data_IF_113831047597
#
_entry.id   IF_113831047597
#
_cell.length_a   1.000
_cell.length_b   1.000
_cell.length_c   1.000
_cell.angle_alpha   90.00
_cell.angle_beta   90.00
_cell.angle_gamma   90.00
#
_symmetry.space_group_name_H-M   'P 1'
#
loop_
_entity.id
_entity.type
_entity.pdbx_description
1 polymer ?
#
# COMPACT_ATOMS: atom_id res chain seq x y z
N UNK A 1 6.27 36.85 19.56
CA UNK A 1 7.64 36.20 19.79
C UNK A 1 7.66 35.44 18.69
N UNK A 2 8.43 36.01 17.40
CA UNK A 2 8.66 35.37 16.58
C UNK A 2 9.72 33.65 16.97
N UNK A 3 8.68 32.81 16.57
CA UNK A 3 9.80 31.66 16.87
C UNK A 3 11.37 31.42 16.20
N UNK A 4 12.36 30.81 16.36
CA UNK A 4 13.51 30.75 15.93
C UNK A 4 13.13 29.34 14.71
N UNK A 5 13.34 30.44 13.84
CA UNK A 5 12.87 29.86 12.46
C UNK A 5 13.87 27.88 12.39
N UNK A 6 14.40 28.00 13.51
CA UNK A 6 15.49 26.80 13.42
C UNK A 6 14.81 25.45 14.20
N UNK A 7 13.76 25.31 14.48
CA UNK A 7 12.91 24.13 15.10
C UNK A 7 12.85 23.07 13.61
N UNK A 8 13.18 21.66 14.07
CA UNK A 8 12.52 20.61 12.91
C UNK A 8 11.32 20.81 12.14
N UNK A 9 11.21 19.71 11.30
CA UNK A 9 10.07 19.36 11.27
C UNK A 9 9.73 17.82 11.78
N UNK A 10 8.97 17.39 12.09
CA UNK A 10 8.74 16.18 12.62
C UNK A 10 7.74 15.02 11.61
N UNK A 11 8.46 14.20 11.48
CA UNK A 11 7.94 12.85 10.83
C UNK A 11 7.69 11.65 11.42
N UNK A 12 6.77 11.39 11.62
CA UNK A 12 5.53 10.26 12.72
C UNK A 12 6.06 8.70 11.73
N UNK A 13 6.69 8.20 11.67
CA UNK A 13 6.89 7.03 10.92
C UNK A 13 8.02 7.15 9.97
N UNK A 14 8.75 5.58 9.83
CA UNK A 14 10.15 5.40 8.91
C UNK A 14 9.78 4.22 7.96
N UNK A 15 8.35 4.86 7.28
CA UNK A 15 8.42 3.92 6.15
C UNK A 15 8.35 4.79 4.95
N UNK A 16 8.05 4.10 3.49
CA UNK A 16 8.67 4.54 2.01
C UNK A 16 8.05 5.94 2.27
N UNK A 17 7.07 6.10 2.56
CA UNK A 17 6.36 7.95 3.01
C UNK A 17 7.13 8.60 3.34
N UNK A 18 7.75 8.30 4.80
CA UNK A 18 8.24 8.86 5.93
C UNK A 18 9.56 9.50 5.60
N UNK A 19 10.63 8.23 5.30
CA UNK A 19 11.67 8.61 4.94
C UNK A 19 11.97 9.18 3.37
N UNK A 20 11.22 9.43 2.55
CA UNK A 20 10.61 10.28 1.44
C UNK A 20 10.87 11.52 1.95
N UNK A 21 9.56 12.25 3.11
CA UNK A 21 9.73 13.12 3.27
C UNK A 21 10.65 13.59 4.41
N UNK A 22 11.66 12.66 4.52
CA UNK A 22 12.93 13.47 5.41
C UNK A 22 13.88 13.42 4.22
N UNK A 23 14.29 12.89 3.28
CA UNK A 23 14.68 13.71 1.98
C UNK A 23 14.52 14.94 1.53
N UNK A 24 13.48 14.76 0.86
CA UNK A 24 13.04 15.47 0.66
C UNK A 24 12.74 17.23 1.56
N UNK A 25 12.71 17.20 2.41
CA UNK A 25 13.14 18.01 3.92
C UNK A 25 14.98 18.41 3.85
N UNK A 26 15.51 17.29 3.67
CA UNK A 26 17.10 17.28 3.93
C UNK A 26 17.31 18.01 2.33
N UNK A 27 16.96 17.55 1.26
CA UNK A 27 17.01 18.91 0.07
C UNK A 27 16.41 20.24 -0.15
N UNK A 28 15.49 20.50 0.63
CA UNK A 28 15.10 21.78 0.94
C UNK A 28 15.92 22.50 2.21
N UNK A 29 16.99 21.95 2.20
CA UNK A 29 17.85 22.79 3.90
C UNK A 29 16.98 22.27 5.37
N UNK A 30 15.98 22.15 5.16
CA UNK A 30 15.20 21.94 6.81
C UNK A 30 15.48 20.91 7.54
N UNK A 31 15.82 20.90 8.38
CA UNK A 31 16.27 19.59 9.66
C UNK A 31 14.33 18.66 9.71
N UNK A 32 14.91 17.52 9.34
CA UNK A 32 13.79 16.55 9.59
C UNK A 32 14.38 15.88 11.00
N UNK A 33 13.19 15.56 11.81
CA UNK A 33 13.14 14.76 12.96
C UNK A 33 12.16 13.84 12.95
N UNK A 34 13.05 12.02 12.26
CA UNK A 34 12.18 11.26 12.15
C UNK A 34 11.67 10.18 13.55
N UNK A 35 10.35 10.04 13.61
CA UNK A 35 9.74 9.25 14.90
C UNK A 35 9.42 7.76 14.78
N UNK A 36 9.77 6.41 14.59
CA UNK A 36 9.92 5.60 14.60
C UNK A 36 9.69 4.70 15.18
N UNK A 37 8.58 3.97 15.80
CA UNK A 37 8.02 3.45 17.04
C UNK A 37 8.78 1.84 16.50
N UNK A 38 9.08 1.28 15.60
CA UNK A 38 9.63 0.04 15.19
C UNK A 38 11.28 0.23 16.01
N UNK A 39 12.05 -1.32 15.74
CA UNK A 39 13.00 -1.35 16.15
C UNK A 39 14.27 -0.91 14.33
N UNK A 40 13.61 -0.87 13.71
CA UNK A 40 14.23 -0.91 12.37
C UNK A 40 12.87 0.30 11.12
N UNK A 41 13.95 0.94 10.30
CA UNK A 41 13.05 1.94 9.39
C UNK A 41 12.24 0.08 9.01
N UNK A 42 10.60 1.04 8.47
CA UNK A 42 10.10 -0.18 7.21
C UNK A 42 9.92 -1.16 8.43
N UNK A 43 9.37 -1.41 9.44
CA UNK A 43 9.10 -2.05 10.42
C UNK A 43 7.90 -2.76 9.76
N UNK A 44 7.22 -2.08 9.47
CA UNK A 44 5.34 -2.92 9.13
C UNK A 44 5.82 -3.27 7.41
N UNK A 45 6.56 -2.83 6.72
CA UNK A 45 6.92 -3.92 5.30
C UNK A 45 7.79 -5.08 5.72
N UNK A 46 8.58 -4.71 6.64
CA UNK A 46 9.19 -6.62 7.18
C UNK A 46 8.43 -7.20 7.54
N UNK A 47 7.18 -7.01 8.66
CA UNK A 47 6.07 -7.68 8.78
C UNK A 47 5.92 -8.79 7.39
N UNK A 48 5.63 -8.23 6.21
CA UNK A 48 4.92 -8.39 5.19
C UNK A 48 6.00 -8.75 4.11
N UNK A 49 7.66 -8.86 4.75
CA UNK A 49 8.39 -8.94 3.60
C UNK A 49 9.15 -9.88 2.41
N UNK A 50 7.95 -10.96 2.75
CA UNK A 50 7.71 -11.78 1.75
C UNK A 50 7.41 -11.39 0.54
N UNK A 51 6.18 -10.65 0.71
CA UNK A 51 5.53 -10.07 -0.28
C UNK A 51 5.99 -9.15 -1.02
N UNK A 52 5.53 -10.14 -2.82
CA UNK A 52 6.36 -9.18 -4.11
C UNK A 52 5.16 -7.80 -4.26
N UNK A 53 5.98 -6.67 -4.55
CA UNK A 53 4.77 -5.50 -4.57
C UNK A 53 4.47 -5.84 -6.12
N UNK A 54 3.36 -5.12 -6.53
CA UNK A 54 3.40 -5.06 -8.10
C UNK A 54 4.00 -4.29 -9.05
N UNK A 55 4.71 -3.14 -8.37
CA UNK A 55 5.16 -2.06 -9.01
C UNK A 55 6.79 -2.34 -9.03
N UNK A 56 7.20 -1.83 -10.34
CA UNK A 56 8.57 -1.53 -10.78
C UNK A 56 9.47 -0.74 -9.69
N UNK A 57 10.76 -0.86 -9.59
CA UNK A 57 11.64 -0.43 -8.98
C UNK A 57 11.39 1.31 -8.88
N UNK A 58 11.35 1.69 -9.87
CA UNK A 58 11.12 3.08 -10.53
C UNK A 58 10.02 3.87 -10.44
N UNK A 59 8.79 3.13 -9.51
CA UNK A 59 7.77 3.46 -9.18
C UNK A 59 8.23 3.53 -7.13
N UNK A 60 9.09 2.85 -7.17
CA UNK A 60 8.94 2.82 -5.37
C UNK A 60 10.32 3.57 -4.32
N UNK A 61 10.91 3.95 -5.51
CA UNK A 61 11.82 4.77 -5.03
C UNK A 61 11.80 6.52 -5.01
N UNK A 62 11.55 7.27 -4.23
CA UNK A 62 10.93 8.99 -4.25
C UNK A 62 12.68 9.78 -4.94
N UNK A 63 12.52 10.81 -5.65
CA UNK A 63 13.36 11.21 -6.57
C UNK A 63 14.44 12.06 -5.69
N UNK A 64 14.19 12.63 -4.58
CA UNK A 64 15.14 13.23 -3.56
C UNK A 64 15.43 12.38 -2.55
N UNK A 65 14.81 11.08 -2.60
CA UNK A 65 15.55 10.22 -1.48
C UNK A 65 16.80 9.58 -2.70
N UNK A 66 15.91 9.00 -3.86
CA UNK A 66 17.62 8.51 -5.36
C UNK A 66 19.10 9.83 -5.18
N UNK A 67 19.11 11.10 -5.03
CA UNK A 67 19.49 12.34 -5.36
C UNK A 67 20.32 12.28 -3.91
N UNK A 68 19.63 12.50 -2.86
CA UNK A 68 20.55 11.78 -1.39
C UNK A 68 21.30 10.47 -1.53
N UNK A 69 20.95 9.77 -2.07
CA UNK A 69 21.44 8.02 -1.89
C UNK A 69 22.48 8.06 -3.05
N UNK A 70 22.49 8.93 -4.29
CA UNK A 70 23.40 8.68 -5.37
C UNK A 70 24.98 9.32 -4.75
N UNK A 71 24.21 10.95 -4.03
CA UNK A 71 25.75 11.71 -3.55
C UNK A 71 26.49 10.57 -2.76
N UNK A 72 25.76 9.65 -1.74
CA UNK A 72 27.01 8.97 -1.22
C UNK A 72 27.14 7.15 -2.01
N UNK A 73 26.99 7.33 -3.00
CA UNK A 73 27.68 6.22 -4.08
C UNK A 73 26.66 5.16 -3.69
N UNK A 74 25.19 4.97 -3.61
CA UNK A 74 24.05 4.14 -3.66
C UNK A 74 24.26 3.39 -4.85
N UNK A 75 24.62 1.81 -4.60
CA UNK A 75 24.26 1.04 -5.87
C UNK A 75 22.45 0.42 -6.32
N UNK A 76 21.69 1.55 -6.89
CA UNK A 76 20.30 1.22 -7.31
C UNK A 76 19.85 0.28 -7.93
N UNK A 77 19.01 -0.84 -7.34
CA UNK A 77 18.37 -1.67 -7.72
C UNK A 77 18.12 -1.64 -9.78
N UNK A 78 18.13 -3.25 -10.21
CA UNK A 78 17.01 -2.49 -11.72
C UNK A 78 16.28 -1.74 -11.80
N UNK A 79 15.78 -1.00 -12.80
CA UNK A 79 14.78 -0.11 -12.35
C UNK A 79 13.39 -0.47 -12.66
N UNK A 80 13.34 -1.43 -13.42
CA UNK A 80 12.20 -2.85 -14.28
C UNK A 80 12.09 -4.12 -13.17
N UNK A 81 12.87 -4.32 -12.31
CA UNK A 81 12.90 -5.08 -11.61
C UNK A 81 12.17 -4.77 -10.08
N UNK A 82 11.15 -6.11 -9.56
CA UNK A 82 9.78 -5.59 -8.98
C UNK A 82 9.71 -6.35 -6.91
N UNK A 83 10.49 -5.55 -6.39
CA UNK A 83 10.71 -5.88 -5.13
C UNK A 83 9.60 -6.40 -3.95
N UNK A 84 10.54 -7.64 -3.57
CA UNK A 84 9.94 -7.61 -2.13
C UNK A 84 10.01 -6.74 -0.80
N UNK A 85 8.80 -6.69 0.16
CA UNK A 85 8.52 -5.40 1.03
C UNK A 85 10.20 -5.55 1.40
N UNK A 86 10.64 -6.66 2.05
CA UNK A 86 11.92 -7.01 2.54
C UNK A 86 13.09 -6.19 1.59
N UNK A 87 13.27 -6.41 0.74
CA UNK A 87 14.32 -5.96 -0.73
C UNK A 87 14.22 -4.34 -0.25
N UNK A 88 12.74 -3.65 -0.39
CA UNK A 88 12.22 -2.38 -0.19
C UNK A 88 13.18 -1.86 0.96
N UNK A 89 13.08 -2.44 2.26
CA UNK A 89 13.58 -2.22 3.25
C UNK A 89 15.05 -2.46 3.06
N UNK A 90 15.88 -3.24 2.47
CA UNK A 90 17.30 -3.84 2.55
C UNK A 90 17.81 -2.71 1.77
N UNK A 91 17.41 -2.91 0.45
CA UNK A 91 17.86 -2.27 -0.68
C UNK A 91 18.11 -0.53 -0.90
N UNK A 92 16.94 -0.19 0.07
CA UNK A 92 16.54 1.12 -0.13
C UNK A 92 16.60 1.62 1.14
N UNK A 93 15.87 1.78 1.88
CA UNK A 93 15.24 2.07 3.05
C UNK A 93 16.04 2.40 3.99
N UNK A 94 16.98 0.93 4.22
CA UNK A 94 17.75 1.25 5.23
C UNK A 94 19.14 1.93 4.71
N UNK A 95 19.81 1.57 3.52
CA UNK A 95 20.29 3.02 3.16
C UNK A 95 20.45 4.56 3.20
N UNK A 96 18.89 4.90 3.02
CA UNK A 96 18.69 5.82 3.07
C UNK A 96 18.81 6.40 4.53
N UNK A 97 17.72 5.85 5.33
CA UNK A 97 18.00 5.61 6.50
C UNK A 97 19.47 5.83 7.12
N UNK A 98 20.44 5.52 6.91
CA UNK A 98 21.86 5.92 7.40
C UNK A 98 22.65 6.55 6.94
N UNK A 99 22.01 7.04 6.17
CA UNK A 99 22.99 8.81 5.29
C UNK A 99 22.61 9.54 6.35
N UNK A 100 24.39 10.35 6.82
CA UNK A 100 24.20 11.27 7.94
C UNK A 100 23.21 12.49 8.42
N UNK A 101 22.28 12.99 7.34
CA UNK A 101 21.83 13.72 7.14
C UNK A 101 20.47 13.43 7.88
N UNK A 102 19.95 12.16 7.94
CA UNK A 102 18.49 11.69 8.46
C UNK A 102 19.12 10.64 9.37
N UNK A 103 20.10 9.87 9.89
CA UNK A 103 20.29 9.51 10.86
C UNK A 103 20.84 10.07 12.45
N UNK A 104 21.24 11.27 11.62
CA UNK A 104 21.27 12.30 12.87
C UNK A 104 19.92 12.65 13.84
N UNK A 105 18.97 12.70 13.27
CA UNK A 105 17.67 12.74 13.50
C UNK A 105 16.79 11.82 13.61
N UNK A 106 17.40 10.93 13.08
CA UNK A 106 15.96 9.21 13.46
C UNK A 106 16.39 8.59 14.79
N UNK A 107 14.69 8.66 15.07
CA UNK A 107 14.41 7.81 16.50
C UNK A 107 13.89 6.84 16.08
N UNK A 108 14.71 5.86 16.47
CA UNK A 108 13.94 3.98 16.43
C UNK A 108 13.76 3.87 17.57
N UNK A 109 12.63 3.26 18.07
CA UNK A 109 12.04 2.27 19.21
C UNK A 109 11.42 3.81 19.89
N UNK A 110 10.56 4.71 18.51
CA UNK A 110 9.93 6.05 19.52
C UNK A 110 8.68 6.15 19.15
N UNK A 111 7.59 5.41 19.82
CA UNK A 111 6.07 5.43 19.46
C UNK A 111 5.45 6.49 19.66
N UNK A 112 5.11 7.47 19.28
CA UNK A 112 4.37 9.16 19.28
C UNK A 112 2.49 8.75 20.29
N UNK A 113 2.62 9.44 21.22
CA UNK A 113 1.71 8.85 22.15
C UNK A 113 0.50 10.36 22.17
N UNK A 114 1.20 11.43 21.74
CA UNK A 114 0.52 12.49 21.66
C UNK A 114 1.07 14.09 21.00
N UNK A 115 0.18 14.71 20.19
CA UNK A 115 0.86 15.88 19.50
C UNK A 115 -0.51 16.62 19.96
N UNK A 116 0.01 17.93 20.20
CA UNK A 116 -0.53 19.17 20.44
C UNK A 116 0.15 20.86 20.35
N UNK A 117 -0.40 21.47 20.17
CA UNK A 117 0.25 23.18 20.22
C UNK A 117 0.78 23.53 21.76
N UNK A 118 1.92 24.12 21.83
CA UNK A 118 2.36 24.38 23.06
C UNK A 118 1.78 25.32 23.79
N UNK A 119 1.25 25.33 24.38
CA UNK A 119 0.72 26.22 25.67
C UNK A 119 -0.85 26.09 25.34
N UNK A 120 -1.22 25.39 24.50
CA UNK A 120 -2.74 25.66 24.33
C UNK A 120 -3.35 24.42 24.19
N UNK A 121 -5.07 24.32 24.46
CA UNK A 121 -5.55 23.04 24.21
C UNK A 121 -6.15 22.90 22.80
N UNK A 122 -7.06 22.37 22.40
CA UNK A 122 -7.78 22.26 21.24
C UNK A 122 -8.57 23.54 21.23
N UNK A 123 -9.12 24.19 22.44
CA UNK A 123 -10.06 25.05 21.91
C UNK A 123 -9.63 26.33 22.30
N UNK A 124 -8.41 26.79 22.56
CA UNK A 124 -8.03 28.23 22.31
C UNK A 124 -8.13 27.99 21.33
N UNK A 125 -8.24 29.73 20.63
CA UNK A 125 -7.46 30.30 19.23
C UNK A 125 -6.51 31.14 19.31
N UNK A 126 -6.58 32.30 20.20
CA UNK A 126 -6.05 33.19 19.80
C UNK A 126 -4.26 32.97 20.08
N UNK A 127 -3.50 32.84 19.14
CA UNK A 127 -2.34 32.88 18.76
C UNK A 127 -1.59 31.75 19.04
N UNK A 128 -2.76 30.36 18.62
CA UNK A 128 -2.04 29.42 18.80
C UNK A 128 -1.54 28.30 17.93
N UNK A 129 -2.12 28.96 16.48
CA UNK A 129 -1.63 28.87 15.12
C UNK A 129 -0.24 29.22 14.53
N UNK A 130 0.85 29.74 15.29
CA UNK A 130 2.00 30.49 15.29
C UNK A 130 2.70 29.64 16.57
N UNK A 131 2.18 28.82 17.89
CA UNK A 131 3.15 28.23 18.56
C UNK A 131 3.47 26.85 17.97
N UNK A 132 4.62 26.54 18.19
CA UNK A 132 5.17 25.28 17.61
C UNK A 132 4.11 23.60 18.34
N UNK A 133 4.19 22.92 17.61
CA UNK A 133 3.90 21.32 17.81
C UNK A 133 4.31 21.40 19.34
N UNK A 134 4.05 20.29 20.05
CA UNK A 134 4.78 19.74 21.09
C UNK A 134 4.19 17.98 20.58
N UNK A 135 5.34 17.24 20.43
CA UNK A 135 5.21 15.64 19.66
C UNK A 135 5.48 15.30 21.29
N UNK A 136 4.70 14.04 21.87
CA UNK A 136 5.26 13.22 22.94
C UNK A 136 5.34 11.80 22.24
N UNK A 137 6.77 11.22 22.69
CA UNK A 137 6.99 10.06 22.85
C UNK A 137 7.26 9.03 23.51
N UNK A 138 6.82 8.09 23.91
CA UNK A 138 7.76 6.91 24.54
C UNK A 138 8.60 6.19 23.84
N UNK A 139 9.80 5.89 24.87
CA UNK A 139 10.56 4.76 23.89
C UNK A 139 11.27 4.12 25.53
N UNK A 140 12.40 3.13 25.47
CA UNK A 140 12.47 2.49 26.60
C UNK A 140 13.33 3.15 27.46
N UNK A 141 13.34 4.63 27.56
CA UNK A 141 14.35 5.52 28.48
C UNK A 141 13.26 6.22 28.96
N UNK A 142 11.59 6.00 28.89
CA UNK A 142 10.51 6.76 29.10
C UNK A 142 9.70 7.39 28.26
N UNK A 143 9.17 8.91 28.84
CA UNK A 143 8.35 9.68 28.30
C UNK A 143 9.06 11.02 28.16
N UNK A 144 9.00 11.64 26.71
CA UNK A 144 9.72 12.64 25.85
C UNK A 144 8.06 13.68 25.13
N UNK A 145 9.09 15.04 25.75
CA UNK A 145 8.35 15.95 24.56
C UNK A 145 9.45 16.47 23.94
N UNK A 146 9.03 16.63 22.41
CA UNK A 146 10.13 17.48 21.70
C UNK A 146 9.37 18.55 20.93
N UNK A 147 10.30 19.62 20.56
CA UNK A 147 9.22 20.79 20.11
C UNK A 147 9.57 20.58 18.35
N UNK A 148 8.60 20.80 17.49
CA UNK A 148 8.48 21.12 16.12
C UNK A 148 7.98 22.17 15.35
N UNK A 149 8.10 22.50 14.39
CA UNK A 149 7.51 23.80 13.47
C UNK A 149 6.51 23.22 12.72
N UNK A 150 6.55 22.19 12.20
CA UNK A 150 5.39 21.37 11.52
C UNK A 150 5.53 19.78 11.90
N UNK A 151 4.42 19.02 11.41
CA UNK A 151 4.19 17.68 11.54
C UNK A 151 4.04 17.22 10.58
N UNK A 152 4.21 15.92 9.92
CA UNK A 152 3.59 15.15 8.56
C UNK A 152 3.95 13.90 9.36
N UNK A 153 2.39 13.45 9.37
CA UNK A 153 1.99 12.22 10.07
C UNK A 153 2.25 11.08 8.45
N UNK A 154 3.25 10.03 9.09
CA UNK A 154 2.90 9.19 7.67
C UNK A 154 3.09 7.64 8.49
N UNK A 155 2.68 7.78 9.43
CA UNK A 155 2.47 6.52 10.40
C UNK A 155 1.83 5.09 9.87
N UNK A 156 1.04 5.39 8.67
CA UNK A 156 0.37 4.46 8.14
C UNK A 156 -0.75 3.65 8.62
N UNK A 157 -1.40 2.64 8.16
CA UNK A 157 -2.48 2.05 8.47
C UNK A 157 -2.50 0.70 8.98
N UNK A 158 -1.15 0.22 8.82
CA UNK A 158 -0.93 -1.33 8.55
C UNK A 158 -1.32 -1.94 10.67
N UNK A 159 -1.31 -0.77 11.06
CA UNK A 159 -0.84 -1.74 12.45
C UNK A 159 -2.54 -1.19 13.09
N UNK A 160 -3.48 -1.40 12.59
CA UNK A 160 -4.79 -1.15 13.00
C UNK A 160 -5.54 -1.67 12.02
N UNK A 161 -5.29 -2.95 12.00
CA UNK A 161 -6.33 -3.77 11.43
C UNK A 161 -8.12 -3.68 11.89
N UNK A 162 -8.66 -3.84 10.73
CA UNK A 162 -10.12 -3.95 10.37
C UNK A 162 -10.48 -5.38 11.12
N UNK A 163 -11.60 -5.87 11.94
CA UNK A 163 -11.87 -6.67 12.97
C UNK A 163 -12.69 -7.93 11.70
N UNK A 164 -12.80 -8.97 11.88
CA UNK A 164 -13.36 -9.76 10.96
C UNK A 164 -14.90 -9.84 10.76
N UNK A 165 -15.53 -8.77 11.91
CA UNK A 165 -17.16 -8.80 11.80
C UNK A 165 -17.89 -7.61 10.47
N UNK A 166 -19.07 -8.01 10.14
CA UNK A 166 -19.69 -7.63 9.06
C UNK A 166 -19.62 -5.96 9.14
N UNK A 167 -20.07 -5.96 10.51
CA UNK A 167 -20.56 -4.40 10.92
C UNK A 167 -18.82 -3.45 11.50
N UNK A 168 -17.73 -3.74 11.10
CA UNK A 168 -16.85 -3.08 11.56
C UNK A 168 -16.60 -3.28 12.99
N UNK A 169 -17.38 -4.13 13.60
CA UNK A 169 -16.97 -4.00 15.36
C UNK A 169 -16.10 -6.04 15.38
N UNK A 170 -15.27 -5.74 15.90
CA UNK A 170 -14.44 -7.10 16.25
C UNK A 170 -16.22 -8.37 16.92
N UNK A 171 -15.81 -9.38 16.21
CA UNK A 171 -16.75 -10.52 16.90
C UNK A 171 -16.44 -10.67 18.27
N UNK A 172 -17.39 -11.47 18.94
CA UNK A 172 -17.58 -11.66 20.40
C UNK A 172 -16.03 -12.89 19.98
N UNK A 173 -14.82 -12.62 21.40
CA UNK A 173 -13.51 -13.44 21.73
C UNK A 173 -12.85 -13.06 20.43
N UNK A 174 -12.96 -12.55 19.79
CA UNK A 174 -11.99 -12.15 18.51
C UNK A 174 -10.56 -11.68 19.10
N UNK A 175 -10.87 -10.55 19.56
CA UNK A 175 -9.84 -9.79 20.40
C UNK A 175 -8.71 -10.94 21.48
N UNK A 176 -9.62 -11.69 21.99
CA UNK A 176 -9.01 -12.86 23.09
C UNK A 176 -8.33 -13.70 22.62
N UNK A 177 -8.49 -14.07 20.91
CA UNK A 177 -7.66 -15.29 20.98
C UNK A 177 -6.36 -14.84 19.95
N UNK A 178 -5.07 -15.90 20.33
CA UNK A 178 -4.00 -16.27 20.07
C UNK A 178 -3.83 -16.59 18.71
N UNK A 179 -4.48 -17.16 18.22
CA UNK A 179 -4.97 -18.31 16.86
C UNK A 179 -5.48 -17.40 15.36
N UNK A 180 -5.86 -16.10 15.95
CA UNK A 180 -5.78 -15.09 14.77
C UNK A 180 -4.79 -14.34 14.79
N UNK A 181 -4.82 -14.19 12.81
CA UNK A 181 -3.53 -13.42 12.53
C UNK A 181 -4.01 -12.33 11.57
N UNK A 182 -3.96 -10.68 11.38
CA UNK A 182 -4.14 -9.83 10.62
C UNK A 182 -3.27 -9.89 9.81
N UNK A 183 -3.41 -9.27 8.45
CA UNK A 183 -2.32 -9.14 7.72
C UNK A 183 -1.95 -9.82 6.10
N UNK A 184 -0.68 -10.74 6.67
CA UNK A 184 -0.51 -11.31 5.38
C UNK A 184 0.69 -12.11 6.17
N UNK A 185 0.35 -13.08 6.65
CA UNK A 185 1.43 -14.18 7.72
C UNK A 185 1.97 -15.33 6.33
N UNK A 186 3.40 -15.15 6.43
CA UNK A 186 4.52 -15.94 5.45
C UNK A 186 3.97 -17.40 5.95
N UNK A 187 2.96 -18.16 5.41
CA UNK A 187 2.56 -19.21 5.65
C UNK A 187 3.49 -20.29 5.24
N UNK A 188 3.91 -19.77 4.30
CA UNK A 188 4.72 -21.00 3.35
C UNK A 188 6.43 -20.81 3.56
N UNK A 189 6.42 -19.91 4.22
CA UNK A 189 8.04 -19.60 4.73
C UNK A 189 7.90 -19.56 6.26
N UNK A 190 8.32 -18.43 6.96
CA UNK A 190 8.84 -18.45 8.29
C UNK A 190 8.07 -18.63 9.26
N UNK A 191 6.32 -19.05 9.00
CA UNK A 191 5.41 -19.32 9.65
C UNK A 191 4.62 -20.80 9.32
N UNK A 192 5.80 -21.64 8.28
CA UNK A 192 5.28 -22.52 7.72
C UNK A 192 4.84 -23.66 8.83
N UNK A 193 5.20 -24.20 9.72
CA UNK A 193 4.85 -25.07 10.88
C UNK A 193 3.68 -24.42 11.71
N UNK A 194 3.37 -23.52 11.61
CA UNK A 194 2.14 -23.02 12.18
C UNK A 194 0.61 -23.41 11.43
N UNK A 195 1.01 -23.70 9.93
CA UNK A 195 -0.05 -24.30 9.42
C UNK A 195 0.17 -25.25 8.34
N UNK A 196 0.95 -26.02 8.36
CA UNK A 196 1.18 -27.26 7.47
C UNK A 196 0.43 -28.13 8.09
N UNK A 197 -0.20 -28.93 7.49
CA UNK A 197 -1.16 -30.07 7.85
C UNK A 197 -2.62 -29.42 8.84
N UNK A 198 -3.20 -28.13 8.91
CA UNK A 198 -3.61 -27.51 9.52
C UNK A 198 -4.87 -27.06 8.76
N UNK A 199 -5.92 -26.86 9.64
CA UNK A 199 -7.14 -26.20 8.94
C UNK A 199 -7.03 -24.59 9.28
N UNK A 200 -6.91 -24.25 8.33
CA UNK A 200 -6.78 -22.58 8.38
C UNK A 200 -8.11 -21.66 7.24
N UNK A 201 -8.85 -20.61 8.20
CA UNK A 201 -9.68 -20.00 7.41
C UNK A 201 -9.27 -18.65 7.08
N UNK A 202 -9.21 -18.40 5.93
CA UNK A 202 -8.84 -16.81 5.39
C UNK A 202 -10.41 -16.29 5.00
N UNK A 203 -10.03 -15.09 6.06
CA UNK A 203 -11.55 -13.79 5.86
C UNK A 203 -10.95 -13.36 5.20
N UNK A 204 -11.93 -12.56 3.91
CA UNK A 204 -11.34 -11.07 3.26
C UNK A 204 -11.40 -11.43 1.54
N UNK A 205 -11.56 -10.24 0.51
CA UNK A 205 -11.77 -10.73 -0.49
C UNK A 205 -11.12 -9.73 -1.35
N UNK A 206 -9.42 -9.36 -1.18
CA UNK A 206 -8.71 -8.09 -1.03
C UNK A 206 -7.69 -8.99 -1.71
N UNK A 207 -6.59 -8.35 -2.42
CA UNK A 207 -5.32 -9.18 -2.47
C UNK A 207 -4.94 -9.82 -2.07
N UNK A 208 -4.70 -8.90 -0.41
CA UNK A 208 -4.12 -10.32 1.01
C UNK A 208 -4.51 -10.93 1.12
N UNK A 209 -6.07 -11.11 1.17
CA UNK A 209 -6.46 -12.88 1.13
C UNK A 209 -6.01 -13.74 -0.18
N UNK A 210 -5.99 -13.38 -1.19
CA UNK A 210 -5.44 -13.73 -2.20
C UNK A 210 -4.18 -14.60 -2.15
N UNK A 211 -3.37 -13.59 -2.11
CA UNK A 211 -1.87 -14.30 -1.29
C UNK A 211 -1.36 -15.31 -0.63
N UNK A 212 -2.42 -14.54 0.71
CA UNK A 212 -2.26 -15.98 1.79
C UNK A 212 -3.08 -17.25 1.35
N UNK A 213 -4.18 -17.78 0.78
CA UNK A 213 -4.86 -18.44 0.22
C UNK A 213 -3.81 -19.63 -1.09
N UNK A 214 -2.82 -18.60 -1.70
CA UNK A 214 -2.26 -19.02 -2.57
C UNK A 214 -1.14 -19.42 -1.99
N UNK A 215 -0.09 -19.53 -1.61
CA UNK A 215 0.54 -19.87 -0.41
C UNK A 215 0.12 -20.75 0.47
N UNK A 216 -1.22 -20.80 0.70
CA UNK A 216 -1.70 -22.24 1.63
C UNK A 216 -1.92 -23.09 0.54
N UNK A 217 -2.30 -22.49 -0.20
CA UNK A 217 -2.43 -23.86 -1.25
C UNK A 217 -1.10 -24.70 -2.30
N UNK A 218 -0.11 -23.88 -2.20
CA UNK A 218 1.63 -24.43 -2.74
C UNK A 218 1.98 -25.30 -1.47
N UNK A 219 1.77 -24.71 0.05
CA UNK A 219 1.67 -25.54 0.92
C UNK A 219 1.14 -26.66 1.12
N UNK A 220 -0.37 -26.99 0.43
CA UNK A 220 -1.27 -28.32 0.76
C UNK A 220 -0.06 -29.16 -0.01
N UNK A 221 0.43 -28.25 -1.18
CA UNK A 221 1.15 -29.85 -2.30
C UNK A 221 2.24 -30.54 -1.86
N UNK A 222 2.56 -29.74 -0.66
CA UNK A 222 3.45 -30.12 0.25
C UNK A 222 3.21 -31.00 1.31
N UNK A 223 2.16 -30.62 1.60
CA UNK A 223 1.82 -31.32 2.98
C UNK A 223 -0.11 -31.41 2.95
N UNK A 224 -0.94 -32.43 2.00
CA UNK A 224 -1.68 -32.54 1.52
C UNK A 224 -2.74 -32.32 3.00
N UNK A 225 -2.61 -32.79 3.97
CA UNK A 225 -3.19 -32.27 5.54
C UNK A 225 -3.77 -30.98 5.47
N UNK A 226 -3.53 -30.40 5.10
CA UNK A 226 -3.50 -28.66 5.03
C UNK A 226 -5.01 -28.71 4.69
N UNK A 227 -6.03 -28.56 5.37
CA UNK A 227 -7.26 -27.82 4.69
C UNK A 227 -7.30 -26.42 4.42
N UNK A 228 -8.67 -25.24 3.61
CA UNK A 228 -8.13 -24.57 3.24
C UNK A 228 -9.62 -24.01 3.25
N UNK A 229 -10.51 -22.89 4.05
CA UNK A 229 -11.30 -22.45 3.90
C UNK A 229 -10.76 -21.12 3.71
N UNK A 230 -12.22 -20.37 2.83
CA UNK A 230 -11.75 -19.31 2.49
C UNK A 230 -13.06 -18.23 2.45
N UNK A 231 -13.42 -17.52 3.40
CA UNK A 231 -14.47 -16.49 3.36
C UNK A 231 -14.70 -15.52 3.07
N UNK A 232 -15.78 -14.89 2.26
CA UNK A 232 -16.31 -13.81 1.51
C UNK A 232 -18.08 -13.33 2.05
N UNK A 233 -17.46 -11.88 2.39
CA UNK A 233 -19.05 -11.32 2.72
C UNK A 233 -20.10 -11.18 1.49
N UNK A 234 -19.32 -11.69 0.40
CA UNK A 234 -20.28 -10.84 -1.06
C UNK A 234 -20.81 -12.77 -1.83
N UNK A 235 -22.04 -12.90 -2.48
CA UNK A 235 -22.94 -13.87 -2.50
C UNK A 235 -22.12 -14.38 -3.55
N UNK A 236 -21.00 -14.30 -3.77
CA UNK A 236 -20.40 -15.01 -5.37
C UNK A 236 -18.66 -14.81 -5.52
N UNK A 237 -18.12 -15.61 -6.45
CA UNK A 237 -16.57 -15.28 -6.53
C UNK A 237 -16.53 -14.77 -8.18
N UNK A 238 -17.50 -14.11 -8.25
CA UNK A 238 -17.25 -13.55 -9.96
C UNK A 238 -16.36 -12.52 -9.93
N UNK A 239 -16.64 -11.85 -8.46
CA UNK A 239 -15.35 -10.61 -8.57
C UNK A 239 -14.36 -11.22 -8.33
N UNK A 240 -13.82 -12.01 -7.80
CA UNK A 240 -12.93 -12.41 -7.38
C UNK A 240 -11.61 -13.34 -8.84
N UNK A 241 -12.83 -13.84 -9.31
CA UNK A 241 -12.50 -14.24 -10.37
C UNK A 241 -12.76 -13.32 -11.90
N UNK A 242 -13.21 -12.55 -11.65
CA UNK A 242 -13.73 -11.54 -12.55
C UNK A 242 -12.81 -10.32 -12.98
N UNK A 243 -11.54 -10.67 -12.87
CA UNK A 243 -11.18 -9.32 -13.79
C UNK A 243 -10.71 -9.80 -15.48
N UNK A 244 -10.56 -11.34 -15.86
CA UNK A 244 -10.55 -11.45 -17.27
C UNK A 244 -9.26 -10.59 -18.04
N UNK A 245 -9.72 -10.81 -19.51
CA UNK A 245 -8.88 -9.71 -20.17
C UNK A 245 -9.12 -8.49 -19.98
N UNK A 246 -9.35 -8.04 -18.97
CA UNK A 246 -9.53 -6.33 -18.84
C UNK A 246 -9.21 -6.48 -17.39
N UNK A 247 -8.33 -7.00 -16.80
CA UNK A 247 -7.18 -7.08 -16.08
C UNK A 247 -5.76 -6.52 -16.72
N UNK A 248 -5.45 -5.30 -16.38
CA UNK A 248 -4.11 -4.67 -17.02
C UNK A 248 -2.97 -5.24 -16.16
N UNK A 249 -3.11 -6.54 -15.50
CA UNK A 249 -2.07 -7.34 -14.96
C UNK A 249 -2.40 -8.71 -15.25
N UNK A 250 -1.43 -9.66 -16.26
CA UNK A 250 -1.61 -10.69 -16.70
C UNK A 250 -1.46 -11.93 -15.21
N UNK A 251 -1.07 -11.48 -14.62
CA UNK A 251 -0.61 -12.08 -13.19
C UNK A 251 -1.42 -12.36 -12.45
N UNK A 252 -2.76 -11.03 -12.10
CA UNK A 252 -3.91 -11.34 -12.04
C UNK A 252 -5.17 -12.21 -12.45
N UNK A 253 -5.05 -12.19 -13.50
CA UNK A 253 -5.49 -13.02 -14.51
C UNK A 253 -4.94 -14.63 -13.87
N UNK A 254 -3.80 -14.84 -14.21
CA UNK A 254 -3.37 -16.65 -13.82
C UNK A 254 -3.51 -16.61 -12.02
N UNK A 255 -4.06 -15.85 -11.18
CA UNK A 255 -3.87 -15.69 -9.70
C UNK A 255 -5.74 -16.39 -9.78
N UNK A 256 -6.47 -15.69 -10.63
CA UNK A 256 -7.51 -15.92 -10.14
C UNK A 256 -7.85 -17.47 -10.68
N UNK A 257 -7.42 -17.40 -12.23
CA UNK A 257 -7.59 -18.85 -12.28
C UNK A 257 -7.05 -20.17 -11.60
N UNK A 258 -5.81 -19.77 -11.30
CA UNK A 258 -5.10 -20.56 -10.09
C UNK A 258 -6.21 -20.46 -8.77
N UNK A 259 -6.98 -19.82 -8.30
CA UNK A 259 -7.89 -20.42 -7.48
C UNK A 259 -9.40 -20.68 -7.96
N UNK A 260 -10.30 -20.76 -9.05
CA UNK A 260 -10.84 -21.20 -9.67
C UNK A 260 -10.49 -22.68 -9.76
N UNK A 261 -9.19 -22.98 -10.31
CA UNK A 261 -9.21 -24.69 -10.54
C UNK A 261 -9.00 -25.95 -9.03
N UNK A 262 -8.28 -24.58 -8.04
CA UNK A 262 -8.49 -25.05 -6.64
C UNK A 262 -9.25 -25.30 -6.19
N UNK A 263 -10.85 -24.72 -6.04
CA UNK A 263 -12.16 -24.64 -5.85
C UNK A 263 -12.77 -25.77 -6.63
N UNK A 264 -12.59 -26.07 -8.30
CA UNK A 264 -13.21 -26.89 -8.77
C UNK A 264 -12.83 -28.21 -8.52
N UNK A 265 -11.03 -28.88 -7.89
CA UNK A 265 -10.65 -29.75 -7.37
C UNK A 265 -11.09 -29.72 -6.01
N UNK A 266 -11.82 -29.04 -5.23
CA UNK A 266 -12.01 -29.26 -3.98
C UNK A 266 -11.16 -29.25 -2.99
N UNK A 267 -10.07 -28.41 -3.07
CA UNK A 267 -8.47 -28.41 -2.50
C UNK A 267 -8.77 -27.11 -1.60
N UNK A 268 -9.64 -26.41 -2.04
CA UNK A 268 -10.00 -24.74 -1.20
C UNK A 268 -11.53 -24.83 -1.02
N UNK A 269 -12.05 -24.75 -0.07
CA UNK A 269 -13.12 -24.86 0.79
C UNK A 269 -14.21 -23.04 0.75
N UNK A 270 -14.57 -22.36 -0.29
CA UNK A 270 -15.48 -21.53 -0.36
C UNK A 270 -16.16 -21.47 0.91
N UNK A 271 -16.67 -20.39 1.60
CA UNK A 271 -17.54 -19.71 2.14
C UNK A 271 -18.19 -18.20 1.41
N UNK A 272 -19.38 -18.27 1.03
CA UNK A 272 -19.57 -16.91 0.29
C UNK A 272 -21.08 -16.43 1.82
N UNK A 273 -21.25 -15.26 1.16
CA UNK A 273 -22.26 -14.48 2.32
C UNK A 273 -21.64 -14.90 3.77
N UNK A 274 -20.35 -14.97 3.85
CA UNK A 274 -20.04 -15.17 4.93
C UNK A 274 -20.00 -13.85 5.76
N UNK A 275 -20.71 -14.32 7.79
CA UNK A 275 -20.97 -13.11 8.76
C UNK A 275 -19.88 -13.91 9.85
N UNK A 276 -19.00 -13.77 10.46
CA UNK A 276 -18.63 -14.70 11.87
C UNK A 276 -18.96 -13.55 12.80
N UNK A 277 -19.94 -14.55 13.67
CA UNK A 277 -20.77 -13.96 14.90
C UNK A 277 -19.43 -14.10 16.16
N UNK A 278 -18.85 -14.97 16.67
CA UNK A 278 -18.02 -15.45 17.86
C UNK A 278 -16.90 -16.71 17.30
N UNK A 279 -16.00 -16.09 18.09
CA UNK A 279 -14.51 -17.02 17.85
C UNK A 279 -14.22 -16.84 19.65
N UNK A 280 -14.53 -18.69 19.81
CA UNK A 280 -14.24 -18.91 20.64
C UNK A 280 -13.20 -20.15 20.86
N UNK A 281 -11.93 -19.81 21.44
CA UNK A 281 -10.63 -20.75 21.58
C UNK A 281 -10.44 -21.59 22.78
N UNK A 282 -10.12 -22.63 22.96
CA UNK A 282 -9.73 -24.18 23.58
C UNK A 282 -8.93 -24.32 24.06
N UNK A 283 -7.71 -23.68 23.25
CA UNK A 283 -6.13 -23.58 23.42
C UNK A 283 -5.51 -23.96 22.17
N UNK A 284 -6.03 -25.29 21.76
CA UNK A 284 -5.29 -25.72 20.59
C UNK A 284 -6.51 -25.70 19.44
N UNK A 285 -7.68 -25.18 19.53
CA UNK A 285 -8.49 -24.98 18.10
C UNK A 285 -9.15 -23.56 17.96
N UNK A 286 -9.65 -23.54 17.39
CA UNK A 286 -10.37 -22.08 17.31
C UNK A 286 -11.58 -22.53 16.63
N UNK A 287 -12.72 -21.79 17.28
CA UNK A 287 -14.49 -22.16 16.74
C UNK A 287 -15.03 -21.12 16.29
N UNK A 288 -14.54 -20.93 15.32
CA UNK A 288 -15.59 -20.11 14.37
C UNK A 288 -17.48 -20.40 14.64
N UNK A 289 -18.01 -19.25 14.78
CA UNK A 289 -19.33 -19.34 14.95
C UNK A 289 -19.71 -18.58 13.90
N UNK A 290 -20.30 -18.76 12.64
CA UNK A 290 -20.94 -18.17 11.64
C UNK A 290 -21.89 -18.26 10.88
N UNK A 291 -22.71 -17.25 9.78
CA UNK A 291 -23.41 -17.36 8.94
C UNK A 291 -22.74 -17.31 7.41
N UNK A 292 -23.30 -18.62 6.67
CA UNK A 292 -23.25 -18.66 5.43
C UNK A 292 -23.83 -18.73 4.61
N UNK A 293 -24.54 -18.38 3.23
CA UNK A 293 -25.66 -18.06 2.60
C UNK A 293 -26.59 -18.19 3.19
N UNK A 294 -26.91 -17.62 4.59
CA UNK A 294 -27.86 -17.58 5.42
C UNK A 294 -28.01 -19.05 6.47
N UNK A 295 -27.15 -19.66 6.33
CA UNK A 295 -27.30 -21.03 6.87
C UNK A 295 -26.19 -20.70 8.22
N UNK A 296 -26.33 -21.00 9.41
CA UNK A 296 -25.45 -21.00 10.27
C UNK A 296 -24.39 -22.51 10.08
N UNK A 297 -22.81 -22.03 10.19
CA UNK A 297 -21.85 -22.57 10.50
C UNK A 297 -21.18 -22.91 11.19
N UNK A 298 -20.74 -24.00 11.86
CA UNK A 298 -19.80 -23.80 12.87
C UNK A 298 -18.33 -24.72 12.01
N UNK A 299 -17.36 -23.67 12.18
CA UNK A 299 -16.18 -23.94 11.78
C UNK A 299 -15.05 -24.19 12.95
N UNK A 300 -14.58 -25.85 13.25
CA UNK A 300 -13.48 -26.25 13.79
C UNK A 300 -11.79 -25.79 13.09
N UNK A 301 -11.28 -24.88 13.63
CA UNK A 301 -10.15 -24.64 13.02
C UNK A 301 -8.91 -24.36 13.73
N UNK A 302 -7.62 -24.57 13.09
CA UNK A 302 -6.43 -24.41 13.87
C UNK A 302 -5.80 -22.96 13.63
N UNK A 303 -6.08 -22.14 12.79
CA UNK A 303 -5.79 -20.71 12.47
C UNK A 303 -6.93 -20.26 11.82
N UNK A 304 -7.10 -18.93 12.33
CA UNK A 304 -8.08 -17.84 11.13
C UNK A 304 -6.78 -16.73 10.91
N UNK A 305 -7.04 -16.26 9.34
CA UNK A 305 -6.10 -14.69 8.99
C UNK A 305 -7.25 -14.35 8.28
N UNK A 306 -7.10 -12.94 9.06
CA UNK A 306 -7.98 -11.92 8.92
C UNK A 306 -7.19 -10.71 7.91
N UNK A 307 -8.16 -10.52 6.74
CA UNK A 307 -7.42 -9.51 5.63
C UNK A 307 -8.91 -8.60 5.03
N UNK A 308 -9.44 -8.19 6.03
CA UNK A 308 -10.48 -7.40 5.89
C UNK A 308 -9.85 -6.29 5.94
N UNK A 309 -8.79 -5.41 5.21
CA UNK A 309 -8.31 -4.25 5.57
C UNK A 309 -7.74 -3.59 6.70
N UNK A 310 -7.15 -2.06 6.69
CA UNK A 310 -7.01 -1.46 7.87
C UNK A 310 -7.10 0.00 7.96
N UNK A 311 -7.30 0.28 8.81
CA UNK A 311 -8.05 2.02 9.30
C UNK A 311 -7.21 3.01 9.63
N UNK A 312 -7.00 4.33 9.59
CA UNK A 312 -5.91 5.28 10.47
C UNK A 312 -6.19 5.15 11.84
N UNK A 313 -4.97 5.10 13.03
CA UNK A 313 -5.05 5.61 14.13
C UNK A 313 -4.87 7.21 14.36
N UNK A 314 -6.02 7.50 15.01
CA UNK A 314 -6.11 8.71 15.07
C UNK A 314 -6.10 9.47 16.37
N UNK A 315 -6.14 8.47 17.56
CA UNK A 315 -6.29 8.60 18.82
C UNK A 315 -4.95 9.81 19.47
N UNK A 316 -3.62 9.64 18.70
CA UNK A 316 -2.57 10.29 19.31
C UNK A 316 -2.85 11.73 19.37
N UNK A 317 -3.83 11.87 18.00
CA UNK A 317 -4.22 13.32 17.50
C UNK A 317 -5.03 14.12 17.80
N UNK A 318 -5.96 13.70 19.13
CA UNK A 318 -6.88 14.22 19.92
C UNK A 318 -6.69 15.69 19.98
N UNK A 319 -5.73 16.08 20.17
CA UNK A 319 -5.98 17.93 20.48
C UNK A 319 -5.59 19.11 19.35
N UNK A 320 -5.19 18.32 18.12
CA UNK A 320 -5.26 18.69 16.61
C UNK A 320 -6.51 18.60 16.00
N UNK A 321 -7.05 20.13 15.44
CA UNK A 321 -7.88 20.70 14.51
C UNK A 321 -7.92 19.75 13.07
N UNK A 322 -8.28 18.87 13.24
CA UNK A 322 -8.32 17.91 12.27
C UNK A 322 -9.97 17.95 11.68
N UNK A 323 -10.09 17.75 9.81
CA UNK A 323 -11.70 17.85 9.47
C UNK A 323 -11.19 17.21 8.64
N UNK A 324 -12.19 15.61 8.96
CA UNK A 324 -12.45 13.79 8.56
C UNK A 324 -13.47 14.07 7.59
N UNK A 325 -13.59 13.21 6.36
CA UNK A 325 -15.19 12.80 5.56
C UNK A 325 -15.46 11.41 6.69
N UNK A 326 -16.46 12.14 7.04
CA UNK A 326 -17.79 10.83 8.15
C UNK A 326 -17.48 9.51 7.49
N UNK A 327 -17.18 9.08 6.17
CA UNK A 327 -17.33 7.60 5.65
C UNK A 327 -15.92 7.07 5.71
N UNK A 328 -14.69 7.59 4.86
CA UNK A 328 -13.48 7.53 3.92
C UNK A 328 -12.81 7.90 5.19
N UNK A 329 -12.90 8.93 6.73
CA UNK A 329 -11.76 9.09 7.34
C UNK A 329 -10.86 9.82 6.95
N UNK A 330 -10.26 10.46 5.51
CA UNK A 330 -9.67 11.32 4.94
C UNK A 330 -10.14 12.40 5.09
N UNK A 331 -9.34 13.72 4.87
CA UNK A 331 -9.79 15.18 4.24
C UNK A 331 -11.01 15.11 3.68
N UNK A 332 -11.52 15.97 3.53
CA UNK A 332 -12.86 16.51 2.87
C UNK A 332 -12.36 16.42 1.15
N UNK A 333 -11.28 17.94 1.16
CA UNK A 333 -11.10 17.98 0.04
C UNK A 333 -10.48 16.36 -1.09
N UNK A 334 -9.68 15.49 -0.13
CA UNK A 334 -8.92 14.25 -1.23
C UNK A 334 -10.18 13.25 -0.76
N UNK A 335 -11.19 12.88 0.18
CA UNK A 335 -12.05 12.06 0.29
C UNK A 335 -12.96 11.64 -1.56
N UNK A 336 -13.68 12.79 -1.92
CA UNK A 336 -14.16 12.43 -3.27
C UNK A 336 -13.29 11.75 -4.26
N UNK A 337 -11.86 11.85 -4.53
CA UNK A 337 -11.23 11.32 -5.22
C UNK A 337 -10.39 10.15 -5.27
N UNK A 338 -11.23 9.68 -3.77
CA UNK A 338 -9.94 8.35 -3.74
C UNK A 338 -11.54 7.54 -2.71
N UNK A 339 -12.54 8.14 -3.30
CA UNK A 339 -13.99 6.69 -2.47
C UNK A 339 -13.93 5.73 -3.43
N UNK A 340 -13.41 4.25 -2.77
CA UNK A 340 -13.92 3.08 -3.35
C UNK A 340 -14.85 2.46 -3.64
N UNK A 341 -15.82 3.19 -3.56
CA UNK A 341 -17.30 3.26 -4.72
C UNK A 341 -17.10 3.84 -5.87
N UNK A 342 -16.33 5.27 -5.98
CA UNK A 342 -16.07 5.83 -7.14
C UNK A 342 -14.57 5.48 -8.06
N UNK A 343 -13.43 5.46 -7.28
CA UNK A 343 -12.80 5.13 -7.88
C UNK A 343 -12.06 3.85 -7.84
N UNK A 344 -10.97 2.92 -8.80
CA UNK A 344 -10.30 2.28 -8.56
C UNK A 344 -8.59 2.80 -8.80
N UNK A 345 -7.64 1.76 -8.13
CA UNK A 345 -6.62 2.54 -8.17
C UNK A 345 -5.55 3.45 -9.57
N UNK A 346 -6.11 2.94 -10.55
CA UNK A 346 -5.98 3.91 -11.82
C UNK A 346 -6.81 4.81 -11.64
N UNK A 347 -7.29 5.18 -11.53
CA UNK A 347 -8.68 6.44 -11.45
C UNK A 347 -8.58 7.80 -10.63
N UNK A 348 -7.46 7.37 -9.70
CA UNK A 348 -7.64 8.88 -8.56
C UNK A 348 -6.24 9.46 -9.02
N UNK A 349 -6.77 10.98 -9.24
CA UNK A 349 -6.02 11.43 -9.89
C UNK A 349 -4.87 12.48 -8.77
N UNK A 350 -3.76 12.38 -9.06
CA UNK A 350 -2.53 13.32 -8.41
C UNK A 350 -3.33 14.20 -7.31
N UNK A 351 -2.96 14.31 -6.12
CA UNK A 351 -2.86 15.15 -5.61
C UNK A 351 -2.00 15.51 -3.92
N UNK A 352 -2.12 16.80 -3.02
CA UNK A 352 -0.86 17.12 -3.11
C UNK A 352 -1.30 17.61 -1.62
N UNK A 353 -0.68 18.98 -1.17
CA UNK A 353 -0.97 19.67 0.37
C UNK A 353 -2.22 20.59 0.52
N UNK A 354 -2.81 20.78 -1.31
CA UNK A 354 -4.32 21.28 -1.36
C UNK A 354 -5.50 20.14 -0.56
N UNK A 355 -5.52 19.37 -0.64
CA UNK A 355 -6.33 17.80 -0.70
C UNK A 355 -5.58 17.11 0.56
N UNK A 356 -4.56 17.66 0.95
CA UNK A 356 -4.04 17.40 2.38
C UNK A 356 -4.02 17.61 3.88
N UNK A 357 -4.26 19.03 3.34
CA UNK A 357 -4.84 20.49 4.35
C UNK A 357 -5.64 20.03 5.58
N UNK A 358 -5.64 20.51 6.78
CA UNK A 358 -6.38 20.19 8.09
C UNK A 358 -6.47 21.73 8.69
N UNK A 359 -7.31 21.79 9.16
CA UNK A 359 -7.51 23.39 10.15
C UNK A 359 -5.86 23.32 10.92
N UNK A 360 -5.81 22.79 11.34
CA UNK A 360 -4.34 22.98 11.73
C UNK A 360 -3.41 22.98 10.62
N UNK A 361 -3.20 24.19 11.19
CA UNK A 361 -1.65 25.17 10.23
C UNK A 361 -0.63 23.85 10.33
N UNK A 362 0.27 23.67 9.19
CA UNK A 362 1.71 22.87 9.46
C UNK A 362 1.38 21.75 9.95
N UNK A 363 0.16 21.10 9.66
CA UNK A 363 -0.14 19.40 10.12
C UNK A 363 -0.34 19.28 9.14
N UNK A 364 0.17 17.50 8.97
CA UNK A 364 -0.44 17.06 6.96
C UNK A 364 -0.58 15.53 7.86
N UNK A 365 -1.35 14.76 7.61
CA UNK A 365 -1.55 13.28 7.38
C UNK A 365 -0.64 13.19 5.34
N UNK A 366 -0.23 11.81 5.86
CA UNK A 366 0.00 11.18 4.85
C UNK A 366 0.44 10.34 4.18
N UNK A 367 0.92 9.60 3.15
CA UNK A 367 0.37 8.31 2.69
C UNK A 367 -0.65 7.15 2.36
N UNK A 368 -0.08 6.02 3.03
CA UNK A 368 -1.50 5.45 2.88
C UNK A 368 -2.37 5.93 4.21
N UNK A 369 -2.29 7.22 5.08
CA UNK A 369 -2.94 7.27 6.50
C UNK A 369 -4.41 8.25 5.56
N UNK A 370 -3.43 9.20 4.94
CA UNK A 370 -4.20 10.19 4.21
C UNK A 370 -5.85 9.77 3.62
N UNK A 371 -5.31 8.73 3.23
CA UNK A 371 -6.60 7.69 2.26
C UNK A 371 -7.76 7.17 3.21
N UNK A 372 -7.27 7.30 4.70
CA UNK A 372 -8.22 6.48 5.55
C UNK A 372 -8.51 5.44 5.46
N UNK A 373 -9.92 5.14 5.04
CA UNK A 373 -10.41 3.55 4.60
C UNK A 373 -10.20 3.05 2.97
N UNK A 374 -9.94 4.20 1.95
CA UNK A 374 -9.80 3.71 0.67
C UNK A 374 -8.12 2.70 0.80
N UNK A 375 -8.59 1.57 -0.07
CA UNK A 375 -7.64 0.45 -0.12
C UNK A 375 -6.66 0.90 -1.62
N UNK A 376 -6.74 1.97 -1.83
CA UNK A 376 -5.98 2.27 -3.40
C UNK A 376 -4.79 3.06 -3.68
N UNK A 377 -3.96 2.50 -2.22
CA UNK A 377 -2.82 3.72 -2.19
C UNK A 377 -1.76 3.20 -2.80
N UNK A 378 -0.64 3.67 -3.60
CA UNK A 378 0.29 3.68 -4.13
C UNK A 378 1.63 4.78 -3.90
N UNK A 379 2.35 3.98 -3.87
CA UNK A 379 4.21 4.80 -3.41
C UNK A 379 4.28 5.73 -3.33
N UNK A 380 4.03 5.47 -5.19
CA UNK A 380 4.47 6.78 -5.85
C UNK A 380 3.51 7.78 -5.72
N UNK A 381 2.30 7.78 -5.46
CA UNK A 381 1.20 8.66 -4.83
C UNK A 381 1.91 9.61 -3.36
N UNK A 382 2.03 8.66 -2.38
CA UNK A 382 2.69 9.28 -1.21
C UNK A 382 3.92 10.02 -1.33
N UNK A 383 4.69 10.07 -2.50
CA UNK A 383 6.04 10.47 -3.41
C UNK A 383 5.55 11.64 -3.46
N UNK A 384 4.43 12.07 -4.39
CA UNK A 384 3.55 13.07 -5.16
C UNK A 384 3.09 14.20 -3.60
N UNK A 385 2.34 13.52 -2.82
CA UNK A 385 1.92 14.15 -1.56
C UNK A 385 3.06 14.26 -0.57
N UNK A 386 4.71 13.79 -0.40
CA UNK A 386 5.13 14.53 0.90
C UNK A 386 6.06 15.86 0.06
N UNK A 387 6.29 15.28 -1.54
CA UNK A 387 7.16 16.55 -2.54
C UNK A 387 6.15 17.96 -2.42
N UNK A 388 5.05 17.76 -2.62
CA UNK A 388 4.08 19.05 -2.54
C UNK A 388 4.05 20.06 -1.01
N UNK A 389 3.46 18.91 0.25
CA UNK A 389 3.57 19.42 1.31
C UNK A 389 4.90 19.96 1.63
N UNK A 390 6.07 19.17 1.25
CA UNK A 390 7.84 19.59 1.78
C UNK A 390 7.76 21.00 1.05
N UNK A 391 7.12 21.11 0.33
CA UNK A 391 7.53 22.20 -1.02
C UNK A 391 6.67 23.58 -0.28
N UNK A 392 5.76 23.16 0.65
CA UNK A 392 4.82 24.06 1.14
C UNK A 392 6.02 24.79 2.52
N UNK A 393 6.14 23.72 3.01
CA UNK A 393 6.88 24.49 4.21
C UNK A 393 8.39 24.67 4.45
N UNK A 394 8.52 24.62 2.74
CA UNK A 394 9.83 25.17 2.06
C UNK A 394 9.54 26.89 2.19
N UNK A 395 8.30 27.34 2.06
CA UNK A 395 7.96 28.37 1.50
C UNK A 395 7.47 28.56 -0.28
N UNK A 396 7.61 27.27 -0.77
CA UNK A 396 7.77 27.41 -2.36
C UNK A 396 6.37 26.96 -2.81
N UNK A 397 5.25 27.69 -2.37
CA UNK A 397 4.00 27.38 -3.03
C UNK A 397 3.43 27.17 -4.28
N UNK A 398 4.55 28.10 -5.29
CA UNK A 398 3.94 27.17 -6.54
C UNK A 398 4.52 25.74 -7.22
N UNK A 399 5.59 25.69 -6.49
CA UNK A 399 5.67 24.07 -6.82
C UNK A 399 4.95 22.78 -5.65
N UNK A 400 4.67 23.88 -4.55
CA UNK A 400 3.60 22.77 -3.80
C UNK A 400 1.98 22.27 -4.66
N UNK A 401 1.65 23.21 -5.47
CA UNK A 401 0.55 23.41 -5.98
C UNK A 401 0.96 22.43 -7.47
N UNK A 402 1.61 22.41 -8.23
CA UNK A 402 2.51 22.07 -8.93
C UNK A 402 2.08 20.24 -9.26
N UNK A 403 1.52 19.48 -10.37
CA UNK A 403 1.13 18.03 -10.14
C UNK A 403 2.36 17.48 -10.92
N UNK A 404 3.10 16.85 -10.34
CA UNK A 404 4.19 15.83 -10.59
C UNK A 404 4.07 14.24 -10.81
N UNK A 405 3.39 13.98 -10.71
CA UNK A 405 3.34 12.78 -10.79
C UNK A 405 2.65 12.20 -12.19
N UNK A 406 3.71 11.66 -12.72
CA UNK A 406 3.21 10.83 -14.02
C UNK A 406 2.83 9.34 -13.68
N UNK A 407 1.78 8.69 -14.01
CA UNK A 407 1.41 7.51 -14.06
C UNK A 407 1.07 7.20 -15.12
N UNK A 408 1.65 5.96 -15.98
CA UNK A 408 1.19 5.71 -17.21
C UNK A 408 -0.20 5.52 -17.53
N UNK A 409 -0.65 5.36 -18.59
CA UNK A 409 -2.03 5.04 -18.64
C UNK A 409 -2.61 3.81 -18.58
N UNK A 410 -2.06 2.96 -18.79
CA UNK A 410 -2.06 1.53 -18.53
C UNK A 410 -2.14 0.74 -16.36
N UNK A 411 -2.04 2.01 -16.00
CA UNK A 411 -1.55 1.74 -14.10
C UNK A 411 0.07 1.44 -14.43
N UNK A 412 0.51 1.86 -12.93
CA UNK A 412 1.46 1.33 -12.81
C UNK A 412 1.90 -0.14 -12.41
N UNK A 413 0.99 -0.80 -12.59
CA UNK A 413 0.59 -2.48 -12.00
C UNK A 413 0.82 -2.74 -13.68
N UNK A 414 2.38 -2.98 -13.80
CA UNK A 414 2.33 -3.58 -15.20
C UNK A 414 3.91 -4.76 -15.01
N UNK A 415 3.54 -5.78 -15.15
CA UNK A 415 4.24 -6.99 -14.80
C UNK A 415 4.07 -7.86 -16.09
N UNK A 416 4.93 -8.59 -17.05
CA UNK A 416 5.02 -10.02 -17.38
C UNK A 416 6.37 -10.95 -16.83
N UNK A 417 6.21 -11.50 -16.05
CA UNK A 417 6.92 -12.44 -15.31
C UNK A 417 7.06 -13.68 -16.18
N UNK A 418 7.93 -13.42 -17.21
CA UNK A 418 8.40 -14.72 -18.61
C UNK A 418 8.87 -15.99 -17.52
N UNK A 419 7.81 -16.79 -17.45
CA UNK A 419 8.01 -18.00 -16.68
C UNK A 419 8.84 -18.68 -18.09
N UNK A 420 10.18 -19.59 -17.55
CA UNK A 420 10.86 -20.04 -18.64
C UNK A 420 10.12 -22.06 -18.85
N UNK A 421 8.88 -21.30 -19.78
CA UNK A 421 8.74 -22.60 -20.43
C UNK A 421 9.35 -22.63 -21.58
N UNK A 422 10.26 -23.74 -21.64
CA UNK A 422 10.94 -23.79 -23.49
C UNK A 422 10.16 -24.07 -24.55
N UNK A 423 10.05 -23.27 -25.51
CA UNK A 423 9.20 -22.79 -26.58
C UNK A 423 9.60 -24.08 -28.17
N UNK A 424 9.06 -25.19 -27.49
CA UNK A 424 9.25 -25.73 -28.80
C UNK A 424 8.41 -24.50 -30.11
N UNK A 425 8.67 -24.80 -30.99
CA UNK A 425 8.20 -23.67 -31.91
C UNK A 425 7.16 -24.18 -32.45
N UNK A 426 5.88 -23.14 -32.77
CA UNK A 426 5.27 -23.17 -33.46
C UNK A 426 4.60 -21.72 -34.52
N UNK A 427 5.40 -21.32 -35.15
CA UNK A 427 5.20 -20.26 -36.51
C UNK A 427 3.44 -21.03 -37.04
N UNK A 428 2.19 -20.40 -37.39
CA UNK A 428 1.21 -20.40 -38.20
C UNK A 428 0.00 -20.33 -37.75
N UNK A 429 -0.30 -19.63 -37.42
CA UNK A 429 -1.76 -19.69 -37.13
C UNK A 429 -2.86 -18.56 -38.33
N UNK A 430 -3.83 -19.11 -38.30
CA UNK A 430 -4.53 -18.44 -39.83
C UNK A 430 -4.52 -16.28 -39.09
N UNK A 431 -4.30 -15.69 -40.73
CA UNK A 431 -5.03 -14.51 -40.42
C UNK A 431 -6.66 -13.95 -39.55
N UNK A 432 -6.47 -13.12 -38.85
CA UNK A 432 -7.60 -12.49 -38.33
C UNK A 432 -9.13 -12.40 -39.14
N UNK A 433 -10.29 -12.79 -38.84
CA UNK A 433 -11.36 -11.98 -39.39
C UNK A 433 -11.22 -10.60 -39.50
N UNK A 434 -11.32 -9.74 -40.35
CA UNK A 434 -11.97 -8.28 -40.96
C UNK A 434 -12.85 -7.96 -39.39
N UNK A 435 -12.11 -6.98 -38.64
CA UNK A 435 -13.32 -6.15 -38.15
C UNK A 435 -12.67 -4.98 -37.61
N UNK A 436 -11.25 -4.75 -36.92
CA UNK A 436 -10.38 -4.02 -36.71
C UNK A 436 -9.27 -3.96 -37.40
N UNK A 437 -9.10 -3.06 -38.59
CA UNK A 437 -8.02 -2.62 -38.62
C UNK A 437 -7.82 -0.79 -38.75
N UNK A 438 -7.76 -0.15 -38.35
CA UNK A 438 -7.36 1.11 -38.23
C UNK A 438 -7.20 2.06 -39.79
N UNK A 439 -6.70 1.53 -40.68
CA UNK A 439 -6.94 1.99 -42.23
C UNK A 439 -7.66 0.37 -43.24
N UNK A 440 -8.73 1.14 -43.47
CA UNK A 440 -9.28 0.06 -45.15
C UNK A 440 -8.26 -0.11 -45.99
N UNK A 441 -7.45 0.56 -46.63
CA UNK A 441 -6.57 0.85 -47.54
C UNK A 441 -5.68 -0.27 -47.16
N UNK A 442 -5.03 -0.59 -46.01
CA UNK A 442 -3.87 -1.54 -46.07
C UNK A 442 -4.34 -2.70 -45.92
N UNK A 443 -5.48 -3.06 -45.04
CA UNK A 443 -6.54 -4.45 -45.08
C UNK A 443 -6.65 -4.91 -46.93
N UNK A 444 -7.18 -3.64 -47.17
CA UNK A 444 -7.34 -4.00 -48.82
C UNK A 444 -6.12 -4.50 -49.42
N UNK A 445 -5.00 -4.24 -49.66
CA UNK A 445 -3.64 -3.93 -50.11
C UNK A 445 -3.25 -5.22 -49.80
N UNK A 446 -3.30 -5.72 -48.88
CA UNK A 446 -2.22 -6.95 -47.42
C UNK A 446 -3.51 -8.18 -48.49
N UNK A 447 -5.00 -7.92 -48.34
CA UNK A 447 -6.11 -9.11 -48.71
C UNK A 447 -5.48 -9.41 -50.69
N UNK A 448 -5.34 -8.65 -51.18
CA UNK A 448 -4.19 -8.75 -52.64
C UNK A 448 -3.15 -9.66 -52.77
N UNK A 449 -2.21 -9.59 -51.65
CA UNK A 449 -0.93 -10.14 -51.48
C UNK A 449 0.20 -8.73 -51.69
N UNK A 450 -0.45 -7.54 -51.41
CA UNK A 450 0.91 -6.24 -51.91
C UNK A 450 1.32 -6.28 -50.25
N UNK A 451 2.15 -5.01 -50.39
CA UNK A 451 3.50 -4.79 -49.24
C UNK A 451 2.02 -3.48 -49.12
N UNK A 452 2.01 -3.21 -47.37
CA UNK A 452 1.04 -2.52 -47.19
C UNK A 452 1.36 -1.30 -47.20
N UNK A 453 0.67 0.03 -47.26
CA UNK A 453 1.48 1.35 -47.05
C UNK A 453 2.34 1.63 -45.63
N UNK A 454 3.75 1.67 -45.86
CA UNK A 454 4.25 2.03 -44.69
C UNK A 454 4.63 3.45 -44.76
N UNK A 455 4.08 3.97 -43.44
CA UNK A 455 4.90 5.60 -43.53
C UNK A 455 6.19 5.51 -43.18
N UNK A 456 7.12 5.55 -44.33
CA UNK A 456 8.22 5.61 -44.85
C UNK A 456 8.86 7.52 -44.30
N UNK A 457 9.37 7.47 -42.53
CA UNK A 457 10.20 9.04 -42.91
C UNK A 457 11.46 8.87 -43.63
N UNK A 458 11.49 9.27 -44.96
CA UNK A 458 13.05 8.96 -45.84
C UNK A 458 13.90 10.34 -45.49
N UNK A 459 14.94 10.05 -44.87
CA UNK A 459 16.14 11.23 -44.74
C UNK A 459 16.68 11.36 -45.95
N UNK A 460 17.20 12.60 -46.26
CA UNK A 460 17.71 12.61 -47.61
C UNK A 460 18.97 13.60 -47.47
N UNK A 461 20.18 13.49 -47.00
CA UNK A 461 21.02 14.87 -46.96
C UNK A 461 21.42 14.58 -48.88
N UNK A 462 21.99 16.19 -48.49
CA UNK A 462 22.69 16.97 -49.80
C UNK A 462 22.99 16.72 -51.40
N UNK A 463 22.56 17.00 -52.07
CA UNK A 463 23.68 18.28 -52.59
C UNK A 463 23.76 19.18 -53.94
N UNK A 464 24.22 19.99 -53.98
CA UNK A 464 24.02 20.89 -55.26
C UNK A 464 23.32 20.95 -56.40
N UNK A 465 22.85 22.04 -56.73
CA UNK A 465 23.10 22.94 -57.90
C UNK A 465 22.67 24.33 -57.64
#
# INVERSE_FOLDING_TARGET
>A
MTFDGNLPVAVIGAGPVGLAAAARLVEAGITPLVLERGASVGSSLIDWGHVRVFSPWKYNIDDAARRLLDDHGWNAPQADGVPTGREIVQNYLLPLSGTPQIAANLKLGAAVTAITRQGFDKVSSNGREDAPFVVRYTDPAGEHDVLARAVIDASGTWTQPNPMGINGLPVVGESASGRLSYGIPDVAGTRRSDFAGKRTLVVGSGHSAINVALALLELQQSDPATEIFWALRHHGVARLLGGGLNDQLPERGALGLAAKKAMDEGRLKMLTSFAARSVKSDGYEVVVEAVSNGEPVMLVLDHVVVTTGFRPDLSFLRELRLELDPAVEASPALAPLIDPNLHSCGTVPPHGVIELAHPERDFYIVGSKSYGRAPTFLMKTGYEQVRSVVAELAGDHVAARRVELVLPETGVCSVDLAVNATSSGCCGGPAPVKTDACCVADATAKSEGKAGCGCSTVIVEEERA
#
